data_IF_148045185506
#
_entry.id   IF_148045185506
#
_cell.length_a   1.000
_cell.length_b   1.000
_cell.length_c   1.000
_cell.angle_alpha   90.00
_cell.angle_beta   90.00
_cell.angle_gamma   90.00
#
_symmetry.space_group_name_H-M   'P 1'
#
loop_
_entity.id
_entity.type
_entity.pdbx_description
1 polymer ?
#
# COMPACT_ATOMS: atom_id res chain seq x y z
N UNK A 1 3.56 24.07 -33.13
CA UNK A 1 4.72 24.54 -32.41
C UNK A 1 5.25 24.72 -30.97
N UNK A 2 6.64 24.58 -30.73
CA UNK A 2 6.88 24.48 -29.76
C UNK A 2 6.42 25.70 -28.30
N UNK A 3 6.22 26.38 -27.08
CA UNK A 3 6.01 26.58 -26.13
C UNK A 3 6.30 26.09 -25.08
N UNK A 4 7.54 26.10 -24.32
CA UNK A 4 8.00 25.47 -22.99
C UNK A 4 7.59 26.27 -21.56
N UNK A 5 7.84 25.72 -20.56
CA UNK A 5 7.25 26.09 -19.44
C UNK A 5 7.90 27.28 -18.95
N UNK A 6 7.32 28.70 -18.35
CA UNK A 6 7.53 29.42 -17.03
C UNK A 6 6.97 29.30 -15.58
N UNK A 7 7.89 28.47 -15.02
CA UNK A 7 8.00 28.80 -13.89
C UNK A 7 8.27 30.25 -13.28
N UNK A 8 6.99 31.09 -12.80
CA UNK A 8 7.06 32.37 -11.69
C UNK A 8 6.88 32.32 -10.62
N UNK A 9 7.37 31.49 -9.72
CA UNK A 9 7.63 31.59 -8.37
C UNK A 9 7.80 33.32 -7.89
N UNK A 10 6.51 33.76 -7.71
CA UNK A 10 6.94 34.99 -6.83
C UNK A 10 6.84 34.58 -5.19
N UNK A 11 7.91 34.79 -4.57
CA UNK A 11 8.49 34.53 -3.26
C UNK A 11 8.66 35.99 -3.45
N UNK A 12 7.69 36.72 -2.56
CA UNK A 12 7.74 38.00 -2.20
C UNK A 12 8.43 37.86 -0.58
N UNK A 13 9.16 37.48 -0.65
CA UNK A 13 10.22 38.10 0.69
C UNK A 13 9.86 39.69 1.25
N UNK A 14 8.61 39.67 2.33
CA UNK A 14 8.39 40.45 3.26
C UNK A 14 9.35 40.63 4.33
N UNK A 15 10.44 40.97 4.54
CA UNK A 15 11.93 41.58 5.24
C UNK A 15 10.65 42.65 6.42
N UNK A 16 10.24 42.47 7.34
CA UNK A 16 10.43 43.06 8.82
C UNK A 16 11.11 42.27 9.80
N UNK A 17 12.59 42.11 10.07
CA UNK A 17 13.12 41.66 10.55
C UNK A 17 13.43 43.24 11.39
N UNK A 18 12.61 43.61 12.64
CA UNK A 18 12.87 44.71 13.26
C UNK A 18 11.78 44.70 14.83
N UNK A 19 12.07 43.77 15.32
CA UNK A 19 11.42 44.28 16.82
C UNK A 19 11.11 43.20 18.13
N UNK A 20 11.74 42.72 18.94
CA UNK A 20 11.52 42.84 20.40
C UNK A 20 11.85 41.22 20.55
N UNK A 21 12.36 40.50 21.53
CA UNK A 21 12.70 39.72 21.75
C UNK A 21 11.42 39.08 22.70
N UNK A 22 11.09 37.74 22.74
CA UNK A 22 10.09 36.93 23.66
C UNK A 22 10.55 35.41 22.94
N UNK A 23 11.10 34.75 23.32
CA UNK A 23 11.95 33.02 22.87
C UNK A 23 10.26 32.40 22.95
N UNK A 24 9.35 32.62 22.42
CA UNK A 24 8.17 31.00 22.76
C UNK A 24 9.00 31.02 20.72
N UNK A 25 10.19 29.58 21.00
CA UNK A 25 9.62 29.41 19.69
C UNK A 25 8.56 28.62 19.33
N UNK A 26 8.26 29.25 18.43
CA UNK A 26 6.93 28.69 17.29
C UNK A 26 7.33 27.20 17.19
N UNK A 27 6.46 26.22 17.53
CA UNK A 27 6.54 25.02 17.35
C UNK A 27 6.07 25.00 16.19
N UNK A 28 6.16 24.76 14.96
CA UNK A 28 5.67 24.56 13.86
C UNK A 28 4.64 23.61 14.20
N UNK A 29 3.44 24.14 14.17
CA UNK A 29 2.27 23.14 14.74
C UNK A 29 2.57 22.06 13.50
N UNK A 30 2.91 20.69 13.97
CA UNK A 30 2.73 19.45 13.04
C UNK A 30 1.76 19.84 12.02
N UNK A 31 2.17 19.47 10.77
CA UNK A 31 0.80 19.72 9.48
C UNK A 31 -0.66 18.84 10.35
N UNK A 32 -1.43 19.42 10.16
CA UNK A 32 -2.76 18.47 10.83
C UNK A 32 -2.76 17.29 9.01
N UNK A 33 -3.21 16.24 10.16
CA UNK A 33 -3.31 14.85 9.31
C UNK A 33 -4.66 15.29 8.35
N UNK A 34 -4.62 14.48 7.07
CA UNK A 34 -5.81 14.82 6.45
C UNK A 34 -7.03 13.96 6.92
N UNK A 35 -8.60 14.87 6.72
CA UNK A 35 -9.71 14.12 6.68
C UNK A 35 -10.05 12.66 6.49
N UNK A 36 -10.23 12.21 7.91
CA UNK A 36 -10.38 11.10 7.31
C UNK A 36 -11.75 10.44 6.91
N UNK A 37 -11.67 10.07 5.57
CA UNK A 37 -13.36 10.12 5.25
C UNK A 37 -13.86 8.44 5.18
N UNK A 38 -12.90 7.54 6.39
CA UNK A 38 -13.28 6.21 6.44
C UNK A 38 -14.40 6.25 7.50
N UNK A 39 -14.73 7.00 8.17
CA UNK A 39 -15.54 7.04 9.25
C UNK A 39 -17.26 6.52 9.35
N UNK A 40 -17.86 5.23 9.25
CA UNK A 40 -18.95 5.01 8.74
C UNK A 40 -19.08 4.15 7.29
N UNK A 41 -17.59 3.97 6.98
CA UNK A 41 -17.42 3.58 5.42
C UNK A 41 -17.14 1.83 5.81
N UNK A 42 -18.16 0.92 5.29
CA UNK A 42 -17.98 -0.53 4.97
C UNK A 42 -16.74 -1.29 5.70
N UNK A 43 -15.73 -0.66 4.89
CA UNK A 43 -14.45 -1.46 5.18
C UNK A 43 -13.92 -1.27 6.27
N UNK A 44 -14.01 -0.01 6.88
CA UNK A 44 -12.97 0.69 8.23
C UNK A 44 -13.25 -0.21 9.60
N UNK A 45 -14.09 -1.14 9.54
CA UNK A 45 -13.93 -2.55 10.35
C UNK A 45 -13.02 -3.38 10.65
N UNK A 46 -12.56 -3.18 9.08
CA UNK A 46 -11.15 -4.26 8.88
C UNK A 46 -9.62 -3.43 8.63
N UNK A 47 -9.64 -2.43 8.58
CA UNK A 47 -7.96 -1.17 8.38
C UNK A 47 -7.75 -1.05 9.23
N UNK A 48 -6.58 -1.42 9.59
CA UNK A 48 -5.41 -0.99 11.01
C UNK A 48 -6.04 0.00 11.52
N UNK A 49 -5.33 0.75 12.69
CA UNK A 49 -5.73 1.40 13.57
C UNK A 49 -5.00 2.85 13.13
N UNK A 50 -6.25 4.02 13.06
CA UNK A 50 -5.91 5.34 12.76
C UNK A 50 -5.13 6.21 13.51
N UNK A 51 -4.08 7.10 13.20
CA UNK A 51 -3.55 7.58 14.06
C UNK A 51 -2.82 7.57 14.96
N UNK A 52 -2.31 6.29 14.68
CA UNK A 52 -1.13 5.80 15.60
C UNK A 52 -0.04 5.17 14.77
N UNK A 53 1.31 5.15 15.37
CA UNK A 53 2.64 4.72 14.20
C UNK A 53 2.46 3.20 14.65
N UNK A 54 2.96 2.07 13.62
CA UNK A 54 2.81 1.08 13.22
C UNK A 54 4.09 0.19 12.97
N UNK A 55 5.12 -0.53 13.54
CA UNK A 55 6.07 -1.54 13.45
C UNK A 55 7.34 -0.17 13.20
N UNK A 56 7.12 0.89 13.50
CA UNK A 56 7.96 2.06 13.24
C UNK A 56 7.89 2.65 11.83
N UNK A 57 6.45 2.83 11.05
CA UNK A 57 6.26 3.54 10.65
C UNK A 57 4.68 4.35 10.53
N UNK A 58 5.17 5.50 10.76
CA UNK A 58 4.19 6.58 11.51
C UNK A 58 2.50 6.60 10.28
N UNK A 59 1.80 6.64 10.84
CA UNK A 59 0.34 6.87 9.81
C UNK A 59 -0.05 8.70 9.73
N UNK A 60 0.09 8.58 7.98
CA UNK A 60 0.21 9.71 7.25
C UNK A 60 -1.41 9.94 6.71
N UNK A 61 -2.03 9.08 6.34
CA UNK A 61 -3.18 9.33 5.65
C UNK A 61 -3.97 7.67 6.05
N UNK A 62 -5.46 8.28 5.83
CA UNK A 62 -6.51 6.96 5.59
C UNK A 62 -7.80 7.46 4.52
N UNK A 63 -8.29 6.72 3.74
CA UNK A 63 -8.83 7.49 2.79
C UNK A 63 -9.74 6.10 2.53
N UNK A 64 -11.69 6.37 2.47
CA UNK A 64 -12.43 5.32 1.55
C UNK A 64 -12.77 6.24 0.46
N UNK A 65 -12.59 5.26 -0.45
CA UNK A 65 -13.27 5.72 -1.66
C UNK A 65 -15.06 5.11 -2.13
N UNK A 66 -15.59 4.62 -2.84
CA UNK A 66 -16.54 3.96 -2.96
C UNK A 66 -16.73 2.62 -2.64
N UNK A 67 -15.36 1.61 -3.17
CA UNK A 67 -15.66 0.28 -2.78
C UNK A 67 -14.38 0.15 -2.83
N UNK A 68 -13.30 0.75 -2.26
CA UNK A 68 -11.88 0.44 -1.20
C UNK A 68 -11.85 1.48 -0.64
N UNK A 69 -10.52 1.73 0.25
CA UNK A 69 -9.83 1.98 1.38
C UNK A 69 -8.96 2.18 1.40
N UNK A 70 -7.65 3.22 1.71
CA UNK A 70 -6.18 3.65 1.38
C UNK A 70 -5.87 3.74 2.44
N UNK A 71 -4.91 3.09 3.47
CA UNK A 71 -4.07 3.55 4.50
C UNK A 71 -2.49 3.83 4.20
N UNK A 72 -1.88 5.00 3.99
CA UNK A 72 -0.75 5.09 4.27
C UNK A 72 -0.10 5.17 5.55
N UNK A 73 1.03 4.68 5.72
CA UNK A 73 2.30 5.41 6.53
C UNK A 73 3.41 5.28 6.15
N UNK A 74 4.49 5.59 6.86
CA UNK A 74 5.70 6.65 6.34
C UNK A 74 5.82 7.62 6.95
N UNK A 75 7.19 8.20 6.31
CA UNK A 75 7.38 9.68 6.85
C UNK A 75 6.97 10.81 6.20
N UNK A 76 6.99 11.86 6.78
CA UNK A 76 5.96 13.02 5.85
C UNK A 76 6.98 13.44 4.82
N UNK A 77 8.72 13.11 4.77
CA UNK A 77 9.12 14.11 3.75
C UNK A 77 9.06 12.71 2.57
N UNK A 78 8.45 11.95 2.62
CA UNK A 78 8.16 10.78 1.64
C UNK A 78 9.21 9.06 1.71
N UNK A 79 9.90 9.47 2.11
CA UNK A 79 10.51 7.93 2.75
C UNK A 79 9.50 7.02 3.51
N UNK A 80 10.54 5.74 3.37
CA UNK A 80 9.77 4.99 4.68
C UNK A 80 8.00 4.69 4.29
N UNK A 81 7.74 5.17 2.73
CA UNK A 81 5.75 4.52 2.76
C UNK A 81 5.61 3.15 2.57
N UNK A 82 4.47 2.79 3.55
CA UNK A 82 3.85 1.60 3.07
C UNK A 82 2.38 1.94 2.78
N UNK A 83 2.02 1.56 1.88
CA UNK A 83 0.28 2.06 1.44
C UNK A 83 -0.14 0.44 1.31
N UNK A 84 -1.16 0.65 2.13
CA UNK A 84 -2.31 -0.72 1.78
C UNK A 84 -3.95 -0.01 0.78
N UNK A 85 -3.80 -1.11 0.24
CA UNK A 85 -4.96 -0.68 -0.29
C UNK A 85 -5.89 -2.06 -0.26
N UNK A 86 -7.42 -2.02 0.25
CA UNK A 86 -8.74 -2.87 0.33
C UNK A 86 -9.72 -2.58 -0.26
N UNK A 87 -10.01 -3.32 -1.56
CA UNK A 87 -10.85 -3.25 -2.39
C UNK A 87 -11.94 -4.00 -2.45
N UNK A 88 -13.33 -3.62 -2.14
CA UNK A 88 -14.40 -4.52 -2.47
C UNK A 88 -14.89 -4.92 -3.84
N UNK A 89 -14.34 -6.30 -3.91
CA UNK A 89 -15.20 -6.38 -5.43
C UNK A 89 -16.29 -6.83 -5.81
N UNK A 90 -17.35 -7.06 -4.70
CA UNK A 90 -18.29 -7.52 -4.47
C UNK A 90 -19.37 -6.22 -4.81
N UNK A 91 -19.59 -4.96 -4.49
CA UNK A 91 -20.35 -3.95 -4.89
C UNK A 91 -20.95 -3.64 -6.39
N UNK A 92 -22.39 -3.80 -5.78
CA UNK A 92 -22.81 -3.32 -7.08
C UNK A 92 -22.27 -1.89 -7.63
N UNK A 93 -22.34 -1.38 -8.99
CA UNK A 93 -21.69 -0.21 -9.68
C UNK A 93 -22.63 0.76 -9.27
N UNK A 94 -21.60 2.10 -8.68
CA UNK A 94 -21.98 3.27 -8.36
C UNK A 94 -23.59 4.10 -9.16
N UNK A 95 -24.70 4.43 -7.88
CA UNK A 95 -25.50 5.21 -9.03
C UNK A 95 -24.55 6.19 -10.26
N UNK A 96 -23.26 6.55 -10.11
CA UNK A 96 -23.12 7.80 -10.88
C UNK A 96 -22.34 6.59 -12.11
N UNK A 97 -22.47 5.69 -12.17
CA UNK A 97 -21.72 4.34 -13.02
C UNK A 97 -22.92 4.46 -14.29
N UNK A 98 -21.81 5.02 -15.31
CA UNK A 98 -22.56 4.67 -16.73
C UNK A 98 -22.85 2.92 -17.67
N UNK A 99 -22.65 2.17 -16.69
CA UNK A 99 -22.28 1.04 -17.38
C UNK A 99 -21.78 -0.18 -16.35
N UNK A 100 -22.79 -0.50 -15.57
CA UNK A 100 -22.90 -1.31 -14.50
C UNK A 100 -22.28 -2.60 -15.39
N UNK A 101 -22.56 -2.89 -15.86
CA UNK A 101 -22.27 -4.30 -16.21
C UNK A 101 -20.56 -4.29 -16.92
N UNK A 102 -19.80 -3.18 -17.41
CA UNK A 102 -18.67 -3.16 -17.49
C UNK A 102 -17.84 -2.67 -15.89
N UNK A 103 -18.46 -1.83 -15.10
CA UNK A 103 -17.94 -2.09 -13.99
C UNK A 103 -17.76 -2.97 -12.52
N UNK A 104 -19.14 -3.91 -13.30
CA UNK A 104 -18.60 -5.93 -12.45
C UNK A 104 -17.66 -6.81 -13.21
N UNK A 105 -17.76 -6.51 -14.67
CA UNK A 105 -16.13 -7.35 -15.13
C UNK A 105 -15.30 -6.83 -14.65
N UNK A 106 -15.06 -5.34 -14.67
CA UNK A 106 -13.85 -4.93 -14.06
C UNK A 106 -13.57 -5.65 -12.10
N UNK A 107 -14.60 -5.12 -11.50
CA UNK A 107 -14.28 -5.98 -10.45
C UNK A 107 -14.16 -7.44 -10.43
N UNK A 108 -14.74 -8.06 -11.29
CA UNK A 108 -14.55 -9.43 -11.52
C UNK A 108 -13.23 -9.60 -11.59
N UNK A 109 -12.57 -9.16 -12.69
CA UNK A 109 -11.45 -8.72 -13.68
C UNK A 109 -10.04 -8.95 -12.56
N UNK A 110 -10.33 -7.51 -11.59
CA UNK A 110 -9.10 -7.22 -10.70
C UNK A 110 -9.16 -8.36 -9.61
N UNK A 111 -10.01 -9.11 -9.26
CA UNK A 111 -10.69 -10.71 -8.48
C UNK A 111 -9.27 -11.59 -9.01
N UNK A 112 -10.34 -12.16 -10.34
CA UNK A 112 -9.42 -13.24 -11.22
C UNK A 112 -7.89 -12.85 -11.21
N UNK A 113 -7.79 -11.48 -11.53
CA UNK A 113 -6.49 -11.59 -11.99
C UNK A 113 -5.32 -11.53 -10.51
N UNK A 114 -5.65 -10.95 -9.27
CA UNK A 114 -5.16 -11.37 -8.18
C UNK A 114 -4.87 -12.86 -8.16
N UNK A 115 -5.90 -13.69 -7.91
CA UNK A 115 -5.70 -15.29 -7.88
C UNK A 115 -5.10 -16.05 -8.93
N UNK A 116 -5.30 -15.36 -10.01
CA UNK A 116 -4.17 -15.79 -11.05
C UNK A 116 -2.66 -15.47 -10.67
N UNK A 117 -2.41 -14.47 -10.44
CA UNK A 117 -0.96 -13.95 -9.71
C UNK A 117 -0.68 -14.94 -8.80
N UNK A 118 -1.28 -14.68 -7.82
CA UNK A 118 -1.18 -15.97 -6.85
C UNK A 118 -0.70 -17.07 -6.72
N UNK A 119 -1.36 -18.18 -7.73
CA UNK A 119 -1.26 -19.31 -8.82
C UNK A 119 0.32 -19.13 -9.50
N UNK A 120 0.23 -18.20 -10.26
CA UNK A 120 1.51 -17.67 -11.12
C UNK A 120 3.03 -17.71 -10.13
N UNK A 121 3.15 -16.96 -8.98
CA UNK A 121 4.08 -16.73 -8.25
C UNK A 121 4.26 -17.50 -7.56
N UNK A 122 3.62 -18.75 -7.30
CA UNK A 122 3.81 -20.27 -6.58
C UNK A 122 4.56 -20.92 -7.80
N UNK A 123 4.00 -20.98 -8.78
CA UNK A 123 4.61 -21.98 -9.88
C UNK A 123 6.08 -21.39 -10.62
N UNK A 124 5.84 -19.82 -10.47
CA UNK A 124 7.32 -19.43 -10.35
C UNK A 124 8.52 -19.99 -9.15
N UNK A 125 8.34 -19.55 -8.09
CA UNK A 125 9.20 -20.27 -7.19
C UNK A 125 9.41 -21.53 -7.43
N UNK A 126 8.52 -22.69 -7.82
CA UNK A 126 8.57 -23.85 -7.69
C UNK A 126 9.62 -24.48 -8.62
N UNK A 127 9.41 -23.76 -9.89
CA UNK A 127 9.81 -23.80 -11.68
C UNK A 127 11.60 -23.46 -11.35
N UNK A 128 11.95 -21.92 -10.66
CA UNK A 128 12.92 -21.34 -10.34
C UNK A 128 13.78 -22.55 -9.48
N UNK A 129 12.97 -22.97 -8.04
CA UNK A 129 13.93 -23.57 -7.98
C UNK A 129 14.34 -25.58 -8.33
N UNK A 130 13.70 -25.96 -9.02
CA UNK A 130 13.03 -27.01 -9.41
C UNK A 130 14.53 -26.91 -10.69
N UNK A 131 14.89 -25.73 -11.49
CA UNK A 131 15.66 -25.78 -12.64
C UNK A 131 17.17 -25.13 -11.93
N UNK A 132 17.17 -24.81 -11.03
CA UNK A 132 18.14 -24.07 -10.16
C UNK A 132 18.57 -22.58 -10.94
N UNK A 133 17.37 -22.03 -11.17
CA UNK A 133 17.75 -21.01 -11.91
C UNK A 133 17.39 -19.26 -10.99
N UNK A 134 17.03 -19.59 -9.30
CA UNK A 134 16.79 -18.71 -8.54
C UNK A 134 17.96 -17.77 -8.45
N UNK A 135 19.47 -18.16 -8.76
CA UNK A 135 20.66 -17.21 -8.85
C UNK A 135 20.10 -15.80 -10.00
N UNK A 136 19.52 -15.87 -10.94
CA UNK A 136 18.95 -15.02 -12.03
C UNK A 136 18.29 -14.24 -11.03
N UNK A 137 17.45 -14.23 -10.02
CA UNK A 137 16.43 -13.06 -9.31
C UNK A 137 17.49 -12.64 -8.06
N UNK A 138 18.29 -12.90 -7.77
CA UNK A 138 19.73 -13.05 -6.41
C UNK A 138 19.46 -13.78 -5.60
N UNK A 139 19.04 -15.49 -5.46
CA UNK A 139 18.87 -16.41 -4.83
C UNK A 139 17.51 -16.77 -4.58
N UNK A 140 17.39 -18.07 -3.44
CA UNK A 140 16.05 -18.16 -3.02
C UNK A 140 15.02 -17.54 -2.36
N UNK A 141 16.08 -16.69 -1.44
CA UNK A 141 15.17 -15.16 -0.44
C UNK A 141 14.81 -14.40 -1.40
N UNK A 142 14.86 -14.57 -2.87
CA UNK A 142 14.19 -13.05 -3.58
C UNK A 142 13.26 -13.64 -4.27
N UNK A 143 13.22 -15.18 -4.53
CA UNK A 143 11.41 -16.10 -5.28
C UNK A 143 10.35 -14.98 -4.53
N UNK A 144 9.36 -15.15 -5.01
CA UNK A 144 8.05 -14.84 -4.29
C UNK A 144 8.06 -15.85 -2.98
N UNK A 145 7.21 -15.63 -2.37
CA UNK A 145 6.70 -16.45 -1.27
C UNK A 145 5.22 -16.82 -1.39
N UNK A 146 4.75 -17.15 -0.86
CA UNK A 146 3.47 -17.44 -0.43
C UNK A 146 3.02 -17.92 1.15
N UNK A 147 2.56 -16.95 1.56
CA UNK A 147 1.83 -16.61 3.09
C UNK A 147 0.55 -16.95 3.31
N UNK A 148 -0.21 -17.29 4.35
CA UNK A 148 -1.45 -17.27 4.78
C UNK A 148 -1.92 -16.70 5.60
N UNK A 149 -3.29 -16.15 5.51
CA UNK A 149 -4.16 -15.41 6.87
C UNK A 149 -4.11 -16.22 7.44
N UNK A 150 -4.48 -15.98 8.88
CA UNK A 150 -5.50 -16.71 9.95
C UNK A 150 -6.52 -17.18 9.14
N UNK A 151 -7.01 -16.72 8.40
CA UNK A 151 -8.63 -17.61 8.13
C UNK A 151 -8.07 -18.14 6.49
N UNK A 152 -6.80 -18.50 6.27
CA UNK A 152 -6.71 -19.67 5.12
C UNK A 152 -6.77 -19.12 3.96
N UNK A 153 -7.08 -17.86 3.64
CA UNK A 153 -6.49 -17.33 2.13
C UNK A 153 -5.47 -16.41 1.86
N UNK A 154 -4.41 -17.08 0.76
CA UNK A 154 -3.27 -16.97 0.42
C UNK A 154 -2.76 -15.60 -0.31
N UNK A 155 -1.73 -15.02 0.56
CA UNK A 155 -1.02 -13.87 0.13
C UNK A 155 0.04 -14.21 -0.34
N UNK A 156 0.45 -13.41 -1.63
CA UNK A 156 2.09 -13.61 -2.42
C UNK A 156 2.63 -12.38 -2.13
N UNK A 157 3.73 -12.44 -1.74
CA UNK A 157 4.97 -11.22 -1.45
C UNK A 157 6.08 -11.39 -2.62
N UNK A 158 6.24 -10.39 -3.28
CA UNK A 158 6.98 -10.36 -4.20
C UNK A 158 7.59 -9.20 -3.83
N UNK A 159 9.10 -9.51 -4.58
CA UNK A 159 10.05 -8.12 -4.10
C UNK A 159 11.22 -7.87 -6.03
N UNK A 160 11.50 -7.11 -6.10
CA UNK A 160 12.79 -6.78 -6.80
C UNK A 160 13.41 -7.44 -6.96
N UNK A 161 14.29 -7.96 -8.05
CA UNK A 161 15.57 -8.82 -8.14
C UNK A 161 16.68 -8.43 -7.57
N UNK A 162 17.81 -8.74 -6.89
CA UNK A 162 18.55 -8.35 -6.09
C UNK A 162 19.43 -7.33 -6.60
N UNK A 163 19.31 -6.30 -6.35
CA UNK A 163 20.27 -4.99 -6.60
C UNK A 163 19.10 -3.76 -7.39
N UNK A 164 18.00 -4.35 -7.87
CA UNK A 164 16.98 -3.76 -8.61
C UNK A 164 16.37 -2.86 -8.06
N UNK A 165 15.84 -2.17 -8.42
CA UNK A 165 15.18 -0.67 -7.75
C UNK A 165 13.21 -1.29 -8.35
N UNK A 166 12.56 -1.12 -7.14
CA UNK A 166 11.27 -1.42 -7.89
C UNK A 166 9.97 -1.38 -6.16
N UNK A 167 9.15 -1.88 -6.48
CA UNK A 167 8.14 -2.04 -4.66
C UNK A 167 7.90 -3.37 -4.72
N UNK A 168 8.27 -3.93 -3.68
CA UNK A 168 7.93 -5.18 -2.98
C UNK A 168 6.53 -4.77 -2.75
N UNK A 169 5.53 -6.16 -2.98
CA UNK A 169 4.23 -5.79 -2.52
C UNK A 169 4.03 -7.43 -1.94
N UNK A 170 2.57 -7.07 -1.44
CA UNK A 170 2.06 -7.88 -0.48
C UNK A 170 0.63 -8.20 -1.21
N UNK A 171 0.11 -9.12 -2.41
CA UNK A 171 -1.29 -9.33 -2.62
C UNK A 171 -1.99 -10.39 -2.20
N UNK A 172 -3.22 -10.74 -2.32
CA UNK A 172 -4.10 -11.31 -1.80
C UNK A 172 -5.62 -11.29 -2.60
N UNK A 173 -6.73 -12.32 -2.01
CA UNK A 173 -8.11 -11.80 -2.32
C UNK A 173 -8.28 -12.59 -0.94
N UNK A 174 -8.89 -11.86 -0.13
CA UNK A 174 -9.63 -12.02 1.06
C UNK A 174 -11.32 -12.45 1.26
N UNK A 175 -12.02 -13.66 1.76
CA UNK A 175 -13.45 -14.06 1.71
C UNK A 175 -13.28 -14.02 0.20
N UNK A 176 -12.86 -14.43 -0.72
CA UNK A 176 -12.86 -14.76 -2.22
C UNK A 176 -13.84 -13.18 -3.24
N UNK A 177 -13.71 -12.07 -2.03
CA UNK A 177 -14.33 -10.93 -2.19
C UNK A 177 -13.35 -9.46 -2.28
N UNK A 178 -12.73 -9.56 -0.97
CA UNK A 178 -11.78 -8.40 -0.95
C UNK A 178 -10.17 -8.38 -1.71
N UNK A 179 -10.10 -7.55 -2.24
CA UNK A 179 -8.68 -7.47 -2.95
C UNK A 179 -7.62 -6.51 -1.87
N UNK A 180 -6.70 -7.27 -1.36
CA UNK A 180 -6.20 -6.22 -0.56
C UNK A 180 -4.64 -6.23 -1.46
N UNK A 181 -3.77 -5.47 -1.09
CA UNK A 181 -2.21 -4.97 -1.63
C UNK A 181 -1.78 -4.84 -0.84
N UNK A 182 -0.62 -4.68 -0.53
CA UNK A 182 0.30 -3.71 -0.02
C UNK A 182 1.26 -3.68 -0.42
N UNK A 183 2.23 -1.96 -0.36
CA UNK A 183 3.36 -2.05 -1.31
C UNK A 183 4.22 -1.01 -0.44
N UNK A 184 5.32 -1.32 -0.92
CA UNK A 184 6.26 -0.62 -0.30
C UNK A 184 7.28 -0.26 -1.01
N UNK A 185 8.61 0.64 -0.98
CA UNK A 185 9.53 0.79 -1.64
C UNK A 185 10.62 0.42 -0.64
N UNK A 186 10.29 0.62 0.57
CA UNK A 186 11.39 0.42 1.77
C UNK A 186 11.81 -1.06 0.92
N UNK A 187 13.15 -1.47 1.81
CA UNK A 187 14.20 -2.50 1.31
C UNK A 187 15.02 -2.48 2.57
N UNK A 188 14.28 -3.12 3.62
CA UNK A 188 14.99 -3.52 5.00
C UNK A 188 15.64 -4.74 4.62
N UNK A 189 17.25 -4.52 5.50
CA UNK A 189 18.02 -5.98 5.14
C UNK A 189 18.12 -6.74 3.95
N UNK A 190 18.09 -5.42 2.93
CA UNK A 190 18.76 -6.04 1.27
C UNK A 190 17.36 -6.31 1.16
N UNK A 191 16.33 -6.10 1.10
CA UNK A 191 14.96 -6.10 0.38
C UNK A 191 14.54 -7.56 0.06
N UNK A 192 14.86 -8.46 0.84
CA UNK A 192 14.97 -10.28 0.05
C UNK A 192 13.28 -10.14 0.38
N UNK A 193 12.49 -11.36 -0.18
CA UNK A 193 10.93 -11.72 -0.03
C UNK A 193 10.81 -12.19 1.11
N UNK A 194 12.13 -13.08 2.21
CA UNK A 194 11.67 -13.20 3.46
C UNK A 194 11.85 -11.83 4.02
N UNK A 195 12.58 -11.15 4.11
CA UNK A 195 12.97 -9.75 5.08
C UNK A 195 11.19 -9.08 4.83
N UNK A 196 10.92 -8.83 3.65
CA UNK A 196 9.47 -8.30 2.97
C UNK A 196 8.02 -9.10 3.76
N UNK A 197 8.57 -10.11 4.21
CA UNK A 197 7.58 -10.60 4.39
C UNK A 197 7.49 -10.62 5.98
N UNK A 198 8.37 -9.99 6.47
CA UNK A 198 8.66 -10.28 8.22
C UNK A 198 8.24 -8.23 8.18
N UNK A 199 8.53 -7.66 7.03
CA UNK A 199 7.71 -6.20 7.04
C UNK A 199 6.22 -6.37 7.43
N UNK A 200 5.53 -6.83 5.92
CA UNK A 200 4.26 -6.32 5.35
C UNK A 200 3.52 -7.47 5.87
N UNK A 201 3.62 -8.77 6.18
CA UNK A 201 2.77 -9.82 7.51
C UNK A 201 2.32 -9.30 8.43
N UNK A 202 2.94 -8.98 9.37
CA UNK A 202 2.35 -8.18 10.82
C UNK A 202 1.47 -6.77 9.95
N UNK A 203 1.48 -5.72 9.23
CA UNK A 203 0.49 -4.88 8.74
C UNK A 203 -0.90 -6.05 8.72
N UNK A 204 -0.94 -6.65 7.79
CA UNK A 204 -2.05 -7.46 7.81
C UNK A 204 -2.46 -8.45 8.95
N UNK A 205 -1.86 -8.35 9.89
CA UNK A 205 -1.89 -9.11 11.67
C UNK A 205 -2.97 -7.93 11.95
N UNK A 206 -2.14 -6.93 12.15
CA UNK A 206 -2.85 -5.57 12.43
C UNK A 206 -4.72 -5.32 11.96
N UNK A 207 -4.45 -5.84 10.68
CA UNK A 207 -6.22 -5.24 9.97
C UNK A 207 -7.14 -6.49 10.32
N UNK A 208 -8.38 -5.97 10.33
CA UNK A 208 -9.15 -7.38 11.45
C UNK A 208 -10.24 -7.51 9.98
N UNK A 209 -9.20 -8.39 9.46
CA UNK A 209 -10.08 -8.80 8.17
C UNK A 209 -11.08 -10.07 8.33
N UNK A 210 -11.08 -10.68 9.47
CA UNK A 210 -12.07 -11.61 10.05
C UNK A 210 -13.56 -10.65 9.97
N UNK A 211 -13.62 -9.35 10.05
CA UNK A 211 -14.51 -8.65 10.36
C UNK A 211 -14.86 -8.00 9.16
N UNK A 212 -14.91 -8.14 8.02
CA UNK A 212 -15.15 -7.77 6.56
C UNK A 212 -16.70 -8.75 6.80
N UNK A 213 -17.05 -8.40 6.09
CA UNK A 213 -18.59 -9.13 5.77
C UNK A 213 -18.26 -10.55 4.75
#
# INVERSE_FOLDING_TARGET
>A
MKRPLIFLSAVLLGASLQGCGGGDEKQAAAPALPADSCTGHELEVALPPAGKPLFGYDFLSRQCGYNDATVVFGAADGSKRLEIVLTDTGLPAPPTEGDAVAYRAAQDKLREMTQTNLTLLHKTRETALKNGTAERFGGEDYLPLIDTTRMGDPLGVMVPAKGEEGVSTLSGVIKNRYVLTLSTRDTPNGGSATAMRQVLVPFVEQMKLTKLP
#
